data_IF_118328023099
#
_entry.id   IF_118328023099
#
_cell.length_a   1.000
_cell.length_b   1.000
_cell.length_c   1.000
_cell.angle_alpha   90.00
_cell.angle_beta   90.00
_cell.angle_gamma   90.00
#
_symmetry.space_group_name_H-M   'P 1'
#
loop_
_entity.id
_entity.type
_entity.pdbx_description
1 polymer ?
#
# COMPACT_ATOMS: atom_id res chain seq x y z
N UNK A 1 24.88 -23.16 -5.68
CA UNK A 1 25.63 -21.86 -5.10
C UNK A 1 25.53 -20.61 -5.69
N UNK A 2 24.00 -20.70 -6.62
CA UNK A 2 23.50 -18.69 -6.75
C UNK A 2 22.99 -18.07 -5.35
N UNK A 3 22.13 -18.90 -4.70
CA UNK A 3 21.69 -17.76 -4.05
C UNK A 3 21.76 -16.87 -2.45
N UNK A 4 23.42 -17.07 -2.37
CA UNK A 4 24.31 -16.55 -1.36
C UNK A 4 24.43 -14.81 -1.89
N UNK A 5 24.43 -14.59 -3.07
CA UNK A 5 25.03 -13.59 -3.77
C UNK A 5 23.60 -12.61 -3.14
N UNK A 6 22.10 -12.64 -2.96
CA UNK A 6 20.75 -12.00 -2.77
C UNK A 6 21.33 -11.59 -1.03
N UNK A 7 21.69 -13.00 -0.34
CA UNK A 7 21.86 -12.56 1.28
C UNK A 7 23.02 -11.56 1.46
N UNK A 8 23.89 -11.80 0.63
CA UNK A 8 25.31 -10.44 0.75
C UNK A 8 25.07 -9.30 0.66
N UNK A 9 24.12 -8.67 -0.90
CA UNK A 9 23.40 -7.35 -1.11
C UNK A 9 22.56 -7.46 -0.12
N UNK A 10 21.84 -7.93 0.83
CA UNK A 10 20.52 -7.46 1.78
C UNK A 10 21.60 -7.27 2.99
N UNK A 11 22.41 -7.95 3.49
CA UNK A 11 23.72 -7.79 4.35
C UNK A 11 24.16 -6.60 4.36
N UNK A 12 24.50 -6.27 2.86
CA UNK A 12 25.26 -4.61 2.52
C UNK A 12 24.51 -3.49 2.82
N UNK A 13 22.87 -3.65 2.17
CA UNK A 13 21.59 -2.89 2.44
C UNK A 13 21.64 -2.69 3.90
N UNK A 14 21.83 -3.39 4.66
CA UNK A 14 21.87 -3.26 6.16
C UNK A 14 22.68 -2.26 6.92
N UNK A 15 23.79 -2.61 6.43
CA UNK A 15 25.39 -1.99 6.99
C UNK A 15 25.20 -0.09 6.80
N UNK A 16 24.33 -0.36 5.67
CA UNK A 16 24.26 1.06 5.17
C UNK A 16 23.35 2.26 6.15
N UNK A 17 22.55 1.41 7.06
CA UNK A 17 21.67 1.93 7.49
C UNK A 17 22.23 2.56 8.73
N UNK A 18 23.31 2.70 9.35
CA UNK A 18 23.92 3.05 10.31
C UNK A 18 24.49 4.36 10.11
N UNK A 19 24.43 4.92 9.15
CA UNK A 19 24.92 6.19 9.17
C UNK A 19 24.32 7.31 9.58
N UNK A 20 25.00 8.21 10.83
CA UNK A 20 24.00 9.38 11.42
C UNK A 20 23.64 10.49 10.29
N UNK A 21 22.56 10.86 10.75
CA UNK A 21 21.87 11.73 10.36
C UNK A 21 20.51 12.22 8.98
N UNK A 22 20.42 11.09 8.28
CA UNK A 22 19.51 11.51 7.84
C UNK A 22 17.91 11.16 7.78
N UNK A 23 17.13 11.77 8.19
CA UNK A 23 15.45 11.71 8.44
C UNK A 23 15.15 10.80 7.93
N UNK A 24 13.89 10.33 7.94
CA UNK A 24 13.16 9.06 7.57
C UNK A 24 13.87 7.72 6.73
N UNK A 25 15.12 7.25 7.10
CA UNK A 25 15.53 6.39 6.78
C UNK A 25 15.73 5.46 7.55
N UNK A 26 15.98 3.94 7.40
CA UNK A 26 16.04 2.96 7.87
C UNK A 26 14.83 2.23 7.72
N UNK A 27 14.79 1.22 8.85
CA UNK A 27 13.85 0.47 8.66
C UNK A 27 12.52 1.26 9.42
N UNK A 28 11.32 0.82 8.51
CA UNK A 28 10.08 1.52 9.08
C UNK A 28 8.97 0.67 9.18
N UNK A 29 7.60 1.01 9.79
CA UNK A 29 6.76 0.04 10.20
C UNK A 29 5.42 0.93 10.15
N UNK A 30 4.35 0.63 8.99
CA UNK A 30 3.84 1.71 8.43
C UNK A 30 1.64 0.65 9.01
N UNK A 31 1.28 1.18 9.21
CA UNK A 31 -0.50 0.95 9.27
C UNK A 31 -1.10 1.93 8.85
N UNK A 32 -2.08 1.29 8.07
CA UNK A 32 -3.32 2.02 7.89
C UNK A 32 -4.56 1.64 7.15
N UNK A 33 -5.45 2.12 7.66
CA UNK A 33 -7.48 2.34 7.01
C UNK A 33 -7.22 2.36 5.67
N UNK A 34 -8.26 1.78 4.96
CA UNK A 34 -8.33 2.58 3.76
C UNK A 34 -10.24 2.30 3.56
N UNK A 35 -10.69 2.87 2.64
CA UNK A 35 -11.96 2.84 2.08
C UNK A 35 -11.77 3.06 0.91
N UNK A 36 -12.86 2.92 -0.12
CA UNK A 36 -12.98 3.17 -1.72
C UNK A 36 -13.96 2.90 -2.43
N UNK A 37 -14.29 2.97 -3.46
CA UNK A 37 -15.70 3.16 -4.14
C UNK A 37 -15.45 2.51 -5.63
N UNK A 38 -15.93 1.51 -5.96
CA UNK A 38 -15.81 1.24 -7.05
C UNK A 38 -16.75 1.69 -8.98
N UNK A 39 -15.39 1.84 -9.52
CA UNK A 39 -15.77 2.89 -11.05
C UNK A 39 -16.57 2.57 -11.68
N UNK A 40 -16.36 1.04 -12.43
CA UNK A 40 -16.59 0.54 -13.42
C UNK A 40 -18.55 0.36 -12.73
N UNK A 41 -18.90 0.12 -12.20
CA UNK A 41 -20.51 0.16 -11.78
C UNK A 41 -21.08 1.42 -11.89
N UNK A 42 -20.61 2.32 -11.29
CA UNK A 42 -20.87 3.51 -11.10
C UNK A 42 -20.89 4.61 -12.46
N UNK A 43 -19.74 4.43 -13.11
CA UNK A 43 -19.94 4.89 -14.91
C UNK A 43 -20.57 4.12 -15.64
N UNK A 44 -21.28 3.31 -15.27
CA UNK A 44 -21.80 2.37 -16.32
C UNK A 44 -23.74 2.52 -15.69
N UNK A 45 -23.92 2.56 -14.65
CA UNK A 45 -24.94 2.77 -14.37
C UNK A 45 -25.36 4.67 -14.29
N UNK A 46 -24.33 5.56 -14.72
CA UNK A 46 -24.38 7.05 -14.82
C UNK A 46 -25.05 6.60 -16.59
N UNK A 47 -24.25 5.95 -17.44
CA UNK A 47 -24.51 5.94 -18.63
C UNK A 47 -25.35 5.32 -19.18
N UNK A 48 -26.30 4.42 -18.26
CA UNK A 48 -26.94 3.79 -18.52
C UNK A 48 -28.84 4.52 -18.30
N UNK A 49 -28.70 5.82 -17.57
CA UNK A 49 -29.53 6.57 -16.77
C UNK A 49 -30.38 5.58 -16.21
N UNK A 50 -29.60 4.76 -15.34
CA UNK A 50 -30.32 3.68 -14.26
C UNK A 50 -30.63 4.59 -12.94
N UNK A 51 -31.67 5.06 -12.32
CA UNK A 51 -31.79 5.66 -11.36
C UNK A 51 -31.24 5.14 -9.55
N UNK A 52 -30.56 3.36 -10.04
CA UNK A 52 -30.04 3.25 -8.85
C UNK A 52 -28.44 2.72 -9.30
N UNK A 53 -27.71 3.94 -8.90
CA UNK A 53 -25.91 3.46 -8.80
C UNK A 53 -26.11 2.55 -7.64
N UNK A 54 -25.61 1.74 -7.90
CA UNK A 54 -24.82 0.27 -6.84
C UNK A 54 -23.53 1.08 -6.28
N UNK A 55 -23.30 1.28 -5.43
CA UNK A 55 -21.94 1.48 -5.27
C UNK A 55 -21.03 0.59 -4.38
N UNK A 56 -20.31 0.01 -5.15
CA UNK A 56 -19.22 -1.13 -4.26
C UNK A 56 -18.48 -0.87 -3.72
N UNK A 57 -18.52 -0.99 -2.28
CA UNK A 57 -17.71 -0.01 -1.62
C UNK A 57 -16.32 -1.43 -1.00
N UNK A 58 -15.33 -1.00 -1.07
CA UNK A 58 -14.29 -1.68 -0.18
C UNK A 58 -13.45 -1.14 0.83
N UNK A 59 -13.43 -1.42 2.08
CA UNK A 59 -12.86 -0.98 3.35
C UNK A 59 -11.65 -2.02 3.08
N UNK A 60 -10.47 -1.64 3.90
CA UNK A 60 -9.37 -2.53 4.47
C UNK A 60 -8.68 -1.73 5.46
N UNK A 61 -7.84 -2.75 6.18
CA UNK A 61 -6.30 -2.45 6.67
C UNK A 61 -5.03 -3.33 5.98
N UNK A 62 -4.53 -2.45 6.09
CA UNK A 62 -2.59 -2.48 5.58
C UNK A 62 -1.76 -2.52 6.95
N UNK A 63 -1.12 -3.41 6.87
CA UNK A 63 0.11 -3.36 7.97
C UNK A 63 1.44 -3.58 7.45
N UNK A 64 2.48 -2.83 6.81
CA UNK A 64 3.62 -3.22 6.31
C UNK A 64 4.75 -2.52 6.82
N UNK A 65 5.96 -3.71 6.75
CA UNK A 65 7.04 -3.03 7.25
C UNK A 65 7.95 -3.27 5.76
N UNK A 66 9.08 -2.41 6.29
CA UNK A 66 10.25 -1.64 4.96
C UNK A 66 11.00 -1.21 5.15
N UNK A 67 11.97 -1.18 4.53
CA UNK A 67 13.03 -0.55 4.57
C UNK A 67 13.40 0.61 3.68
N UNK A 68 14.07 1.63 4.15
CA UNK A 68 14.18 2.92 3.36
C UNK A 68 15.82 3.69 3.41
N UNK A 69 16.74 2.99 1.83
CA UNK A 69 17.77 3.08 2.20
C UNK A 69 17.96 4.52 1.86
N UNK A 70 17.51 5.38 1.37
CA UNK A 70 17.99 6.75 1.42
C UNK A 70 16.51 7.30 1.46
N UNK A 71 16.28 8.36 1.40
CA UNK A 71 15.09 9.32 2.26
C UNK A 71 14.29 9.33 0.90
N UNK A 72 14.51 9.47 -0.59
CA UNK A 72 13.69 9.27 -1.51
C UNK A 72 13.31 7.72 -2.32
N UNK A 73 13.29 6.70 -1.33
CA UNK A 73 13.08 5.42 -1.83
C UNK A 73 12.58 4.10 -0.68
N UNK A 74 11.83 4.17 -0.48
CA UNK A 74 11.34 2.79 0.56
C UNK A 74 10.74 1.76 -0.12
N UNK A 75 11.27 0.57 0.20
CA UNK A 75 10.41 -0.86 -0.57
C UNK A 75 9.81 -1.51 0.96
N UNK A 76 8.73 -1.59 1.06
CA UNK A 76 7.94 -2.61 2.13
C UNK A 76 7.64 -3.75 1.35
N UNK A 77 7.12 -4.71 2.33
CA UNK A 77 6.28 -6.03 2.31
C UNK A 77 5.41 -5.84 3.58
N UNK A 78 4.06 -6.61 3.40
CA UNK A 78 3.12 -7.11 4.65
C UNK A 78 1.91 -7.66 3.86
N UNK A 79 0.79 -7.24 4.88
CA UNK A 79 -0.23 -7.85 4.78
C UNK A 79 -1.64 -6.80 4.56
N UNK A 80 -2.82 -7.23 3.43
CA UNK A 80 -3.63 -6.12 3.67
C UNK A 80 -4.66 -7.21 3.44
N UNK A 81 -6.18 -6.89 4.54
CA UNK A 81 -6.85 -7.72 4.57
C UNK A 81 -8.00 -7.00 4.09
N UNK A 82 -8.90 -7.10 3.17
CA UNK A 82 -10.04 -6.14 2.19
C UNK A 82 -11.48 -7.02 2.75
N UNK A 83 -12.08 -6.04 2.67
CA UNK A 83 -14.01 -6.31 3.12
C UNK A 83 -14.01 -5.77 1.65
N UNK A 84 -14.85 -6.39 0.63
CA UNK A 84 -15.90 -5.96 -0.17
C UNK A 84 -16.69 -6.39 -0.39
N UNK A 85 -17.62 -5.37 -0.67
CA UNK A 85 -19.52 -5.95 -1.02
C UNK A 85 -19.19 -6.99 -1.33
N UNK A 86 -20.52 -7.32 -0.90
CA UNK A 86 -21.49 -9.00 -0.96
C UNK A 86 -20.59 -9.54 -0.42
N UNK A 87 -19.58 -9.50 0.86
CA UNK A 87 -19.20 -10.53 2.18
C UNK A 87 -17.58 -11.21 1.39
N UNK A 88 -17.34 -10.16 0.63
CA UNK A 88 -15.78 -11.08 -0.22
C UNK A 88 -14.85 -10.49 1.14
N UNK A 89 -14.35 -11.59 1.55
CA UNK A 89 -13.09 -11.18 2.31
C UNK A 89 -11.85 -11.81 1.88
N UNK A 90 -10.63 -10.97 1.70
CA UNK A 90 -9.55 -11.23 1.32
C UNK A 90 -8.67 -10.67 2.27
N UNK A 91 -7.22 -11.46 2.14
CA UNK A 91 -6.18 -11.51 3.03
C UNK A 91 -4.62 -11.26 2.24
N UNK A 92 -4.36 -10.35 1.94
CA UNK A 92 -3.41 -9.88 0.83
C UNK A 92 -1.98 -10.39 1.42
N UNK A 93 -0.90 -11.16 0.68
CA UNK A 93 0.24 -10.39 1.10
C UNK A 93 0.47 -9.46 -0.27
N UNK A 94 2.19 -8.16 0.11
CA UNK A 94 2.05 -7.12 -0.81
C UNK A 94 3.35 -6.56 -0.71
N UNK A 95 3.83 -6.51 -1.82
CA UNK A 95 4.72 -5.24 -1.75
C UNK A 95 4.59 -4.32 -2.24
N UNK A 96 5.45 -3.11 -1.61
CA UNK A 96 5.67 -1.49 -1.45
C UNK A 96 6.49 -0.91 -2.12
N UNK A 97 6.61 -0.51 -3.53
CA UNK A 97 7.91 0.46 -3.22
C UNK A 97 6.93 1.91 -3.26
N UNK A 98 7.83 2.80 -2.78
CA UNK A 98 7.16 3.79 -2.15
C UNK A 98 8.54 5.13 -2.70
N UNK A 99 8.06 6.23 -3.19
CA UNK A 99 8.95 7.18 -3.78
C UNK A 99 8.62 8.65 -2.96
N UNK A 100 9.20 9.05 -2.35
CA UNK A 100 9.37 10.70 -1.43
C UNK A 100 9.47 11.83 -2.67
N UNK A 101 8.69 12.66 -2.56
CA UNK A 101 9.07 13.51 -3.42
C UNK A 101 10.74 14.90 -3.11
N UNK A 102 10.01 14.81 -1.49
CA UNK A 102 10.92 15.48 -1.26
C UNK A 102 11.95 15.03 -0.05
N UNK A 103 13.45 15.78 0.28
CA UNK A 103 14.17 15.02 1.18
C UNK A 103 13.55 14.95 3.40
N UNK A 104 12.36 15.91 2.91
CA UNK A 104 12.20 16.34 4.20
C UNK A 104 10.90 15.34 5.01
N UNK A 105 10.71 15.61 6.46
CA UNK A 105 9.98 14.81 7.38
C UNK A 105 8.65 14.58 6.88
N UNK A 106 8.14 16.27 5.94
CA UNK A 106 6.94 16.45 5.50
C UNK A 106 7.09 16.37 4.03
N UNK A 107 6.67 15.41 3.23
CA UNK A 107 6.78 15.04 1.86
C UNK A 107 5.63 14.19 1.63
N UNK A 108 5.48 14.84 0.63
CA UNK A 108 4.49 14.14 -0.36
C UNK A 108 5.35 12.82 -1.15
N UNK A 109 4.41 11.82 -1.73
CA UNK A 109 4.91 10.84 -1.69
C UNK A 109 3.85 9.28 -3.23
N UNK A 110 4.64 8.80 -3.86
CA UNK A 110 3.94 8.50 -4.72
C UNK A 110 4.69 6.92 -4.28
N UNK A 111 3.22 5.83 -4.33
CA UNK A 111 3.51 4.04 -3.97
C UNK A 111 3.02 3.59 -4.70
N UNK A 112 3.48 2.17 -5.53
CA UNK A 112 2.75 1.58 -6.08
C UNK A 112 2.40 -0.04 -4.90
N UNK A 113 1.35 -0.68 -4.88
CA UNK A 113 0.99 -2.20 -4.20
C UNK A 113 0.76 -3.25 -5.41
N UNK A 114 1.69 -4.07 -5.04
CA UNK A 114 1.46 -5.70 -5.86
C UNK A 114 1.14 -6.79 -4.74
N UNK A 115 -0.41 -7.23 -5.02
CA UNK A 115 -0.10 -8.37 -3.91
C UNK A 115 -1.15 -9.31 -4.64
N UNK A 116 -0.96 -10.79 -3.97
CA UNK A 116 -1.75 -11.66 -4.22
C UNK A 116 -2.28 -12.27 -2.94
N UNK A 117 -3.62 -12.93 -3.19
CA UNK A 117 -4.55 -13.75 -1.91
C UNK A 117 -3.85 -14.59 -1.44
N UNK A 118 -4.05 -14.91 -0.18
CA UNK A 118 -3.52 -15.91 0.34
C UNK A 118 -4.81 -16.57 1.32
N UNK A 119 -6.11 -15.86 1.02
CA UNK A 119 -7.30 -16.82 1.80
C UNK A 119 -7.76 -17.38 0.21
N UNK A 120 -7.96 -18.72 0.76
CA UNK A 120 -8.49 -19.89 0.05
C UNK A 120 -10.23 -19.60 0.02
N UNK A 121 -10.40 -18.12 -0.41
CA UNK A 121 -11.84 -17.71 -0.76
C UNK A 121 -12.27 -18.80 -2.12
N UNK A 122 -13.69 -18.34 -2.49
CA UNK A 122 -14.14 -19.23 -3.84
C UNK A 122 -13.47 -18.23 -5.21
N UNK A 123 -12.73 -17.13 -4.16
CA UNK A 123 -12.02 -16.30 -5.43
C UNK A 123 -11.01 -16.41 -5.61
N UNK A 124 -10.75 -17.48 -6.12
CA UNK A 124 -9.02 -18.51 -6.55
C UNK A 124 -8.32 -17.48 -7.20
N UNK A 125 -6.81 -17.10 -6.52
CA UNK A 125 -6.23 -16.37 -7.74
C UNK A 125 -6.31 -14.90 -7.47
N UNK A 126 -6.70 -14.37 -6.43
CA UNK A 126 -7.13 -12.85 -6.85
C UNK A 126 -5.60 -12.02 -6.44
N UNK A 127 -5.40 -10.93 -7.33
CA UNK A 127 -4.33 -9.85 -6.98
C UNK A 127 -4.89 -8.66 -7.28
N UNK A 128 -4.28 -8.07 -6.30
CA UNK A 128 -4.11 -6.42 -6.17
C UNK A 128 -3.25 -5.32 -6.64
N UNK A 129 -3.53 -4.57 -7.18
CA UNK A 129 -2.86 -3.56 -7.86
C UNK A 129 -3.30 -2.02 -7.31
N UNK A 130 -2.19 -1.75 -6.82
CA UNK A 130 -2.89 -0.05 -6.15
C UNK A 130 -1.72 1.00 -6.53
N UNK A 131 -2.54 1.88 -6.96
CA UNK A 131 -1.37 3.16 -7.65
C UNK A 131 -1.42 4.22 -6.80
N UNK A 132 -1.24 5.02 -5.28
CA UNK A 132 -1.50 6.17 -4.46
C UNK A 132 -0.35 7.22 -4.39
N UNK A 133 -1.06 8.30 -4.56
CA UNK A 133 -0.56 9.78 -3.96
C UNK A 133 -0.72 10.45 -2.93
N UNK A 134 0.38 10.90 -2.44
CA UNK A 134 -0.34 11.22 -0.38
C UNK A 134 0.85 12.05 -0.17
N UNK A 135 1.05 12.45 1.28
CA UNK A 135 0.99 13.27 1.97
C UNK A 135 1.54 12.95 2.74
N UNK A 136 2.86 12.88 3.93
CA UNK A 136 2.81 12.53 5.11
C UNK A 136 3.69 13.63 6.24
N UNK A 137 3.50 13.88 7.51
CA UNK A 137 3.71 14.69 8.16
C UNK A 137 4.36 14.40 9.65
N UNK A 138 5.13 14.75 9.55
CA UNK A 138 5.64 13.91 11.42
C UNK A 138 4.63 14.79 12.29
N UNK A 139 4.34 13.60 13.51
CA UNK A 139 3.50 13.78 14.46
C UNK A 139 4.70 13.75 15.98
N UNK A 140 6.05 13.14 15.73
CA UNK A 140 6.87 13.07 17.01
C UNK A 140 8.42 12.83 15.93
N UNK A 141 9.31 12.72 16.85
CA UNK A 141 10.87 12.17 16.20
C UNK A 141 10.74 11.29 15.36
N UNK A 142 10.16 9.63 15.69
CA UNK A 142 9.93 9.00 15.05
C UNK A 142 8.52 7.98 14.46
N UNK A 143 7.87 9.62 14.05
CA UNK A 143 6.22 8.67 14.19
C UNK A 143 5.92 10.20 12.93
N UNK A 144 5.04 9.88 11.74
CA UNK A 144 4.28 10.14 11.07
C UNK A 144 3.66 9.66 10.88
N UNK A 145 1.92 10.88 10.22
CA UNK A 145 0.54 10.43 10.06
C UNK A 145 0.69 10.63 8.50
N UNK A 146 -0.04 9.98 7.44
CA UNK A 146 -0.06 10.53 6.48
C UNK A 146 -1.60 10.04 5.85
N UNK A 147 -1.98 10.51 4.89
CA UNK A 147 -3.03 10.15 4.01
C UNK A 147 -2.96 9.86 2.69
N UNK A 148 -4.12 9.37 1.91
CA UNK A 148 -3.43 9.02 0.55
C UNK A 148 -4.83 8.98 -0.40
N UNK A 149 -4.66 9.31 -1.49
CA UNK A 149 -5.72 8.77 -2.63
C UNK A 149 -4.80 7.86 -3.38
N UNK A 150 -6.18 6.86 -4.26
CA UNK A 150 -5.34 5.88 -4.70
C UNK A 150 -6.08 5.65 -5.65
N UNK A 151 -5.79 4.62 -7.08
CA UNK A 151 -6.59 4.05 -7.54
C UNK A 151 -6.01 2.70 -6.87
N UNK A 152 -7.10 1.36 -7.14
CA UNK A 152 -6.85 0.17 -7.09
C UNK A 152 -7.54 -0.69 -8.03
N UNK A 153 -6.96 -1.71 -8.88
CA UNK A 153 -7.55 -2.84 -9.64
C UNK A 153 -7.34 -4.42 -8.83
N UNK A 154 -8.61 -4.62 -8.58
CA UNK A 154 -8.86 -6.53 -7.77
C UNK A 154 -9.38 -6.77 -8.97
N UNK A 155 -8.14 -7.80 -9.60
CA UNK A 155 -8.10 -9.16 -10.49
C UNK A 155 -8.62 -10.37 -9.71
N UNK A 156 -10.22 -11.15 -9.91
CA UNK A 156 -10.55 -12.05 -9.41
C UNK A 156 -10.89 -13.01 -10.24
N UNK A 157 -11.06 -14.60 -9.84
CA UNK A 157 -11.29 -15.38 -10.70
C UNK A 157 -12.85 -16.37 -10.00
N UNK A 158 -13.91 -15.86 -10.29
CA UNK A 158 -14.85 -16.44 -9.66
C UNK A 158 -15.41 -18.01 -10.50
N UNK A 159 -14.69 -18.49 -11.02
CA UNK A 159 -15.19 -19.84 -12.13
C UNK A 159 -15.46 -19.50 -13.59
N UNK A 160 -16.02 -18.62 -13.73
CA UNK A 160 -16.56 -17.85 -14.99
C UNK A 160 -15.35 -17.09 -16.09
N UNK A 161 -13.86 -16.99 -14.86
CA UNK A 161 -13.38 -16.13 -15.57
C UNK A 161 -12.86 -15.07 -15.09
N UNK A 162 -11.82 -14.57 -15.29
CA UNK A 162 -11.10 -13.76 -14.61
C UNK A 162 -11.89 -12.04 -14.69
N UNK A 163 -12.40 -11.55 -13.59
CA UNK A 163 -12.97 -10.52 -13.58
C UNK A 163 -12.43 -9.23 -12.53
N UNK A 164 -12.44 -7.85 -13.56
CA UNK A 164 -11.25 -7.15 -13.00
C UNK A 164 -12.53 -5.67 -12.64
N UNK A 165 -12.22 -5.12 -11.21
CA UNK A 165 -12.91 -3.85 -11.10
C UNK A 165 -12.14 -3.28 -10.18
N UNK A 166 -12.31 -1.83 -10.33
CA UNK A 166 -11.14 -0.75 -10.52
C UNK A 166 -12.19 0.50 -9.06
N UNK A 167 -11.41 0.58 -8.28
CA UNK A 167 -11.69 1.30 -7.48
C UNK A 167 -11.27 2.26 -7.02
N UNK A 168 -11.56 3.51 -6.62
CA UNK A 168 -11.24 4.63 -6.06
C UNK A 168 -10.98 4.77 -4.39
N UNK A 169 -10.29 5.79 -3.91
CA UNK A 169 -9.89 5.67 -2.11
C UNK A 169 -9.26 6.32 -1.90
N UNK A 170 -9.64 6.38 -0.56
CA UNK A 170 -8.30 6.99 0.20
C UNK A 170 -7.79 6.09 1.69
N UNK A 171 -6.89 6.38 1.95
CA UNK A 171 -6.29 5.67 3.39
C UNK A 171 -5.65 6.65 4.22
N UNK A 172 -5.74 6.22 5.57
CA UNK A 172 -5.08 6.92 6.53
C UNK A 172 -4.25 6.38 7.24
N UNK A 173 -3.26 6.44 7.76
CA UNK A 173 -2.33 5.74 8.42
C UNK A 173 -1.20 6.54 8.95
N UNK A 174 -0.55 5.37 10.23
CA UNK A 174 0.63 6.20 11.07
C UNK A 174 1.93 5.17 10.43
N UNK A 175 3.41 5.74 9.93
CA UNK A 175 4.55 5.07 9.63
C UNK A 175 5.12 5.15 11.13
N UNK A 176 6.26 4.51 11.48
CA UNK A 176 7.13 4.35 12.62
C UNK A 176 8.47 3.93 12.25
N UNK A 177 9.41 5.21 12.26
CA UNK A 177 10.50 5.16 11.55
C UNK A 177 11.69 4.42 13.25
N UNK A 178 12.79 3.56 12.54
CA UNK A 178 13.66 3.47 13.46
C UNK A 178 14.87 4.60 13.75
N UNK A 179 14.90 4.89 12.88
CA UNK A 179 15.37 6.42 12.73
C UNK A 179 14.99 7.83 12.76
N UNK A 180 15.07 9.01 13.38
CA UNK A 180 14.53 10.24 13.15
C UNK A 180 13.92 10.88 12.06
N UNK A 181 12.52 11.01 12.08
CA UNK A 181 12.41 11.76 11.33
C UNK A 181 11.86 13.23 10.93
N UNK A 182 12.19 14.03 12.18
CA UNK A 182 12.54 15.50 12.37
C UNK A 182 13.12 15.44 13.34
N UNK A 183 14.06 16.42 13.28
CA UNK A 183 14.80 17.08 14.32
C UNK A 183 14.69 17.58 15.54
N UNK A 184 15.14 17.39 16.74
CA UNK A 184 14.28 17.92 18.01
C UNK A 184 14.79 19.50 18.10
#
# INVERSE_FOLDING_TARGET
MKNYYFLFIFISFLGYSQQKGNLNQGIYWSTDGQVAFGLAKAVADIVNEDNNVDFNANAGITSVIGFQPIHRIGLGAGFRYNYIYDNIHNLYFLVQPKIYLDNTSDSGYIYLNAGFALTKSDVRKARVYTLGIGDQNPINVRMNYYYSFFLENHSMNFGDGLKSNFYIGLNLGITFHSNKVREE
#
